data_IF_635861782539
#
_entry.id   IF_635861782539
#
_cell.length_a   1.000
_cell.length_b   1.000
_cell.length_c   1.000
_cell.angle_alpha   90.00
_cell.angle_beta   90.00
_cell.angle_gamma   90.00
#
_symmetry.space_group_name_H-M   'P 1'
#
loop_
_entity.id
_entity.type
_entity.pdbx_description
1 polymer ?
#
# COMPACT_ATOMS: atom_id res chain seq x y z
N UNK A 1 -29.33 -45.79 82.74
CA UNK A 1 -28.53 -46.39 81.01
C UNK A 1 -28.50 -45.21 80.63
N UNK A 2 -28.29 -44.58 80.26
CA UNK A 2 -28.33 -43.07 79.14
C UNK A 2 -27.33 -43.64 77.96
N UNK A 3 -28.34 -43.62 76.54
CA UNK A 3 -28.05 -43.33 75.39
C UNK A 3 -27.65 -41.95 74.96
N UNK A 4 -26.41 -42.21 74.37
CA UNK A 4 -25.85 -40.98 74.11
C UNK A 4 -25.81 -41.27 72.76
N UNK A 5 -26.89 -39.88 71.94
CA UNK A 5 -27.09 -40.38 70.22
C UNK A 5 -25.70 -39.29 69.75
N UNK A 6 -24.73 -39.65 68.92
CA UNK A 6 -23.46 -38.92 67.95
C UNK A 6 -24.73 -38.38 66.60
N UNK A 7 -24.85 -37.32 66.44
CA UNK A 7 -25.32 -36.69 65.16
C UNK A 7 -23.63 -36.41 64.54
N UNK A 8 -23.71 -37.11 63.50
CA UNK A 8 -22.45 -37.42 62.19
C UNK A 8 -23.19 -36.52 61.40
N UNK A 9 -22.54 -35.16 61.34
CA UNK A 9 -22.99 -34.06 60.41
C UNK A 9 -22.42 -34.16 58.86
N UNK A 10 -22.60 -34.47 57.87
CA UNK A 10 -21.99 -34.92 56.80
C UNK A 10 -21.96 -33.32 56.23
N UNK A 11 -20.65 -32.83 56.08
CA UNK A 11 -20.49 -31.78 55.29
C UNK A 11 -20.48 -32.08 53.29
N UNK A 12 -21.64 -31.22 53.24
CA UNK A 12 -21.76 -31.76 51.48
C UNK A 12 -20.72 -30.83 50.82
N UNK A 13 -19.87 -30.80 50.26
CA UNK A 13 -18.88 -29.82 49.59
C UNK A 13 -19.29 -30.00 48.24
N UNK A 14 -19.94 -28.61 48.33
CA UNK A 14 -20.54 -28.50 46.57
C UNK A 14 -19.37 -27.76 45.81
N UNK A 15 -18.45 -28.44 45.17
CA UNK A 15 -17.40 -27.60 43.57
C UNK A 15 -18.49 -27.24 43.07
N UNK A 16 -18.56 -25.79 43.15
CA UNK A 16 -18.54 -25.08 42.21
C UNK A 16 -17.98 -24.98 40.80
N UNK A 17 -17.99 -25.35 39.77
CA UNK A 17 -17.01 -25.62 39.05
C UNK A 17 -17.37 -24.10 38.03
N UNK A 18 -16.40 -23.25 38.47
CA UNK A 18 -16.85 -22.24 37.62
C UNK A 18 -16.22 -22.14 35.89
N UNK A 19 -17.01 -22.73 34.86
CA UNK A 19 -16.94 -22.56 33.91
C UNK A 19 -16.41 -21.10 33.49
N UNK A 20 -15.47 -20.33 32.87
CA UNK A 20 -14.90 -19.17 32.64
C UNK A 20 -15.25 -19.57 31.06
N UNK A 21 -16.43 -18.88 30.43
CA UNK A 21 -16.39 -18.49 29.07
C UNK A 21 -15.72 -17.64 28.78
N UNK A 22 -14.48 -17.90 28.60
CA UNK A 22 -13.66 -16.68 27.20
C UNK A 22 -14.46 -16.33 26.02
N UNK A 23 -15.13 -15.37 26.56
CA UNK A 23 -15.77 -14.01 25.00
C UNK A 23 -14.57 -13.71 24.97
N UNK A 24 -14.34 -14.20 23.25
CA UNK A 24 -13.50 -13.98 22.22
C UNK A 24 -13.99 -13.01 21.94
N UNK A 25 -13.49 -11.46 22.26
CA UNK A 25 -14.26 -10.53 21.19
C UNK A 25 -13.91 -10.96 19.84
N UNK A 26 -14.90 -10.07 18.77
CA UNK A 26 -14.89 -10.59 17.47
C UNK A 26 -13.84 -9.50 17.01
N UNK A 27 -12.73 -10.07 16.16
CA UNK A 27 -12.25 -8.77 15.76
C UNK A 27 -13.05 -8.48 14.12
N UNK A 28 -13.40 -7.00 14.34
CA UNK A 28 -14.56 -6.00 13.16
C UNK A 28 -13.83 -5.21 12.50
N UNK A 29 -13.11 -5.81 11.81
CA UNK A 29 -12.65 -4.14 10.69
C UNK A 29 -13.01 -3.85 9.47
N UNK A 30 -13.70 -2.42 8.75
CA UNK A 30 -14.07 -2.45 7.84
C UNK A 30 -12.95 -2.07 6.69
N UNK A 31 -13.57 -2.82 5.51
CA UNK A 31 -12.31 -2.61 3.96
C UNK A 31 -12.25 -1.13 3.37
N UNK A 32 -11.72 -0.72 2.53
CA UNK A 32 -11.85 0.45 1.92
C UNK A 32 -12.94 0.37 1.02
N UNK A 33 -13.48 -0.75 0.75
CA UNK A 33 -15.02 -1.04 -0.09
C UNK A 33 -16.13 -0.94 0.81
N UNK A 34 -16.35 -0.37 2.08
CA UNK A 34 -17.26 -0.52 2.89
C UNK A 34 -17.50 -2.00 3.55
N UNK A 35 -17.12 -2.94 2.87
CA UNK A 35 -17.29 -4.43 4.15
C UNK A 35 -16.92 -4.86 5.28
N UNK A 36 -17.50 -5.34 6.08
CA UNK A 36 -16.98 -5.91 6.97
C UNK A 36 -16.38 -7.05 7.02
N UNK A 37 -15.28 -7.10 7.74
CA UNK A 37 -14.69 -8.32 7.77
C UNK A 37 -14.38 -8.66 9.47
N UNK A 38 -15.43 -10.10 9.42
CA UNK A 38 -15.21 -10.25 10.87
C UNK A 38 -14.51 -11.63 11.10
N UNK A 39 -13.74 -11.98 12.46
CA UNK A 39 -12.99 -13.13 12.07
C UNK A 39 -12.85 -13.27 14.35
N UNK A 40 -13.12 -14.36 14.25
CA UNK A 40 -13.24 -14.92 15.72
C UNK A 40 -11.82 -14.86 16.21
N UNK A 41 -10.75 -14.74 15.49
CA UNK A 41 -9.28 -14.76 16.25
C UNK A 41 -8.31 -14.30 15.41
N UNK A 42 -7.25 -13.56 15.32
CA UNK A 42 -6.70 -13.30 14.60
C UNK A 42 -5.79 -13.80 13.38
N UNK A 43 -5.97 -13.53 12.35
CA UNK A 43 -5.53 -14.27 11.24
C UNK A 43 -4.08 -14.41 11.35
N UNK A 44 -3.94 -16.03 10.93
CA UNK A 44 -2.43 -16.80 10.65
C UNK A 44 -2.15 -17.82 9.50
N UNK A 45 -2.67 -17.58 8.69
CA UNK A 45 -3.04 -18.06 7.46
C UNK A 45 -3.30 -17.52 6.39
N UNK A 46 -2.30 -16.09 5.60
CA UNK A 46 -2.74 -15.36 5.27
C UNK A 46 -2.31 -15.11 3.93
N UNK A 47 -3.65 -15.20 2.78
CA UNK A 47 -3.20 -14.52 1.08
C UNK A 47 -2.84 -13.41 0.77
N UNK A 48 -1.97 -13.05 0.57
CA UNK A 48 -1.23 -11.36 0.10
C UNK A 48 -1.16 -11.42 -1.56
N UNK A 49 -2.28 -11.07 -2.10
CA UNK A 49 -2.50 -10.77 -3.89
C UNK A 49 -2.02 -9.57 -4.58
N UNK A 50 -0.87 -9.09 -3.87
CA UNK A 50 -0.01 -8.13 -4.24
C UNK A 50 0.93 -7.54 -3.46
N UNK A 51 1.81 -7.25 -4.36
CA UNK A 51 3.26 -6.82 -3.53
C UNK A 51 3.57 -5.76 -2.26
N UNK A 52 3.05 -4.95 -2.51
CA UNK A 52 2.48 -3.96 -1.39
C UNK A 52 2.09 -4.43 -0.26
N UNK A 53 1.04 -5.30 -0.61
CA UNK A 53 0.45 -5.90 0.64
C UNK A 53 1.48 -6.64 1.66
N UNK A 54 1.98 -7.81 0.41
CA UNK A 54 3.27 -8.39 1.41
C UNK A 54 4.14 -7.73 2.04
N UNK A 55 4.67 -6.35 1.55
CA UNK A 55 5.52 -5.20 2.16
C UNK A 55 4.86 -4.77 3.62
N UNK A 56 3.72 -4.50 2.92
CA UNK A 56 2.96 -4.16 4.33
C UNK A 56 2.95 -5.07 5.76
N UNK A 57 2.23 -5.85 5.31
CA UNK A 57 2.27 -7.32 6.34
C UNK A 57 3.79 -7.84 7.04
N UNK A 58 4.89 -8.01 6.53
CA UNK A 58 5.90 -7.80 6.64
C UNK A 58 6.73 -6.83 7.48
N UNK A 59 6.21 -5.50 7.48
CA UNK A 59 6.62 -4.29 7.97
C UNK A 59 5.90 -4.44 9.57
N UNK A 60 4.29 -4.27 8.81
CA UNK A 60 3.30 -4.64 10.66
C UNK A 60 3.84 -5.83 11.56
N UNK A 61 4.76 -6.50 11.15
CA UNK A 61 4.94 -7.70 11.88
C UNK A 61 3.98 -9.14 11.19
N UNK A 62 3.14 -8.99 11.00
CA UNK A 62 2.31 -10.15 10.17
C UNK A 62 2.79 -11.21 9.20
N UNK A 63 4.52 -11.19 8.71
CA UNK A 63 5.28 -11.38 7.43
C UNK A 63 4.68 -13.09 7.71
N UNK A 64 4.91 -13.90 8.53
CA UNK A 64 4.81 -15.39 9.45
C UNK A 64 3.81 -15.81 9.25
N UNK A 65 2.84 -14.75 9.03
CA UNK A 65 1.78 -15.54 8.67
C UNK A 65 1.14 -15.60 7.47
N UNK A 66 1.80 -14.95 6.24
CA UNK A 66 1.78 -15.35 4.97
C UNK A 66 2.00 -16.33 4.59
N UNK A 67 0.94 -17.37 3.83
CA UNK A 67 1.00 -18.53 3.36
C UNK A 67 1.10 -19.01 1.73
N UNK A 68 1.06 -17.56 1.12
CA UNK A 68 0.42 -17.24 -0.32
C UNK A 68 0.82 -15.71 -0.50
N UNK A 69 2.00 -15.58 -1.82
CA UNK A 69 1.91 -14.36 -2.11
C UNK A 69 1.88 -14.51 -3.48
N UNK A 70 1.36 -13.07 -3.95
CA UNK A 70 1.57 -12.36 -5.31
C UNK A 70 3.12 -12.97 -6.04
N UNK A 71 3.43 -13.21 -7.31
CA UNK A 71 4.66 -13.62 -8.47
C UNK A 71 5.94 -12.33 -7.86
N UNK A 72 5.10 -11.41 -7.80
CA UNK A 72 6.16 -10.00 -7.83
C UNK A 72 6.53 -9.05 -6.38
N UNK A 73 5.89 -10.68 -5.33
CA UNK A 73 6.47 -10.42 -3.90
C UNK A 73 7.99 -10.82 -3.49
N UNK A 74 8.87 -9.64 -4.00
CA UNK A 74 9.69 -10.22 -3.94
C UNK A 74 11.01 -9.09 -2.32
N UNK A 75 10.18 -8.34 -1.89
CA UNK A 75 10.87 -7.82 -1.01
C UNK A 75 9.57 -8.09 0.37
N UNK A 76 10.08 -8.17 1.62
CA UNK A 76 12.00 -8.02 2.20
C UNK A 76 11.90 -9.84 1.49
N UNK A 77 13.27 -9.97 1.64
CA UNK A 77 13.97 -11.36 1.03
C UNK A 77 13.63 -12.47 1.50
N UNK A 78 12.93 -12.38 2.54
CA UNK A 78 12.29 -13.67 3.45
C UNK A 78 10.72 -13.77 2.29
N UNK A 79 10.27 -12.67 1.68
CA UNK A 79 8.81 -12.90 0.93
C UNK A 79 9.43 -14.21 -0.23
N UNK A 80 10.59 -14.30 -0.78
CA UNK A 80 11.25 -14.79 -1.79
C UNK A 80 10.46 -16.30 -1.50
N UNK A 81 10.39 -17.09 -0.61
CA UNK A 81 10.42 -18.31 -0.01
C UNK A 81 8.64 -18.87 0.20
N UNK A 82 7.76 -17.53 -0.05
CA UNK A 82 6.58 -17.86 0.03
C UNK A 82 5.82 -18.15 -1.07
N UNK A 83 5.03 -19.46 -1.42
CA UNK A 83 4.62 -20.14 -2.24
C UNK A 83 3.29 -19.03 -3.35
N UNK A 84 3.49 -19.02 -4.68
CA UNK A 84 2.89 -18.40 -5.55
C UNK A 84 1.55 -18.91 -5.48
N UNK A 85 0.94 -17.82 -5.66
CA UNK A 85 -0.97 -17.61 -5.71
C UNK A 85 -0.96 -17.23 -6.70
N UNK A 86 -0.86 -16.27 -7.04
CA UNK A 86 -1.42 -15.12 -8.42
C UNK A 86 -0.35 -14.52 -8.86
N UNK A 87 -0.89 -14.01 -10.45
CA UNK A 87 0.31 -13.00 -10.90
C UNK A 87 -1.04 -11.98 -10.69
N UNK A 88 -0.37 -10.54 -11.38
CA UNK A 88 -1.28 -9.42 -11.88
C UNK A 88 -2.76 -9.62 -12.39
N UNK A 89 -3.05 -10.96 -13.31
CA UNK A 89 -4.93 -10.90 -13.96
C UNK A 89 -4.77 -12.73 -13.60
N UNK A 90 -4.05 -13.79 -13.21
CA UNK A 90 -4.91 -14.66 -12.46
C UNK A 90 -4.51 -15.38 -11.44
N UNK A 91 -5.37 -15.84 -10.46
CA UNK A 91 -5.44 -15.84 -9.41
C UNK A 91 -5.39 -17.44 -9.54
N UNK A 92 -4.65 -18.80 -8.56
CA UNK A 92 -4.69 -20.26 -8.54
C UNK A 92 -6.06 -20.04 -7.37
N UNK A 93 -7.14 -19.92 -7.89
CA UNK A 93 -8.18 -20.54 -6.75
C UNK A 93 -8.11 -22.18 -5.89
N UNK A 94 -7.23 -22.89 -6.43
CA UNK A 94 -7.56 -24.34 -5.84
C UNK A 94 -6.65 -23.84 -4.97
N UNK A 95 -5.20 -23.32 -5.27
CA UNK A 95 -3.99 -23.73 -4.67
C UNK A 95 -4.66 -22.64 -3.34
N UNK A 96 -5.34 -21.29 -3.72
CA UNK A 96 -5.38 -20.56 -2.25
C UNK A 96 -6.32 -21.56 -1.57
N UNK A 97 -7.35 -21.67 -2.01
CA UNK A 97 -8.05 -22.67 -1.13
C UNK A 97 -7.47 -24.08 -0.42
N UNK A 98 -6.65 -24.75 -1.07
CA UNK A 98 -5.61 -25.60 -0.97
C UNK A 98 -5.04 -25.15 0.77
N UNK A 99 -4.25 -23.80 0.76
CA UNK A 99 -3.69 -23.29 1.56
C UNK A 99 -4.51 -23.17 2.91
N UNK A 100 -5.82 -23.21 2.64
CA UNK A 100 -6.78 -23.20 3.93
C UNK A 100 -6.78 -21.85 4.37
N UNK A 101 -6.59 -20.52 4.08
CA UNK A 101 -6.64 -19.14 4.60
C UNK A 101 -7.90 -18.78 5.36
N UNK A 102 -7.06 -17.97 6.56
CA UNK A 102 -8.28 -17.66 7.48
C UNK A 102 -8.24 -16.05 7.23
N UNK A 103 -7.88 -15.77 5.98
CA UNK A 103 -7.69 -13.62 5.61
C UNK A 103 -7.33 -14.38 4.04
N UNK A 104 -7.71 -13.38 3.25
CA UNK A 104 -7.42 -12.75 2.26
C UNK A 104 -7.32 -10.94 2.02
N UNK A 105 -6.41 -10.82 1.67
CA UNK A 105 -5.59 -9.45 1.24
C UNK A 105 -5.35 -9.16 -0.03
N UNK A 106 -6.23 -8.39 -0.44
CA UNK A 106 -6.46 -8.10 -2.01
C UNK A 106 -6.27 -6.42 -2.26
N UNK A 107 -5.57 -5.82 -3.24
CA UNK A 107 -5.83 -4.53 -3.80
C UNK A 107 -6.75 -4.35 -4.98
N UNK A 108 -7.64 -3.51 -4.87
CA UNK A 108 -8.97 -2.96 -5.96
C UNK A 108 -8.76 -3.20 -7.45
N UNK A 109 -7.49 -2.05 -7.53
CA UNK A 109 -7.51 -1.55 -8.70
C UNK A 109 -6.27 -2.20 -9.51
N UNK A 110 -5.83 -2.64 -8.79
CA UNK A 110 -4.40 -3.93 -9.36
C UNK A 110 -4.77 -5.49 -9.09
N UNK A 111 -5.50 -6.24 -8.29
CA UNK A 111 -6.63 -6.85 -8.98
C UNK A 111 -7.28 -7.58 -9.34
N UNK A 112 -8.30 -6.51 -9.36
CA UNK A 112 -9.83 -6.07 -10.17
C UNK A 112 -10.90 -6.88 -9.45
N UNK A 113 -11.88 -6.75 -9.98
CA UNK A 113 -13.18 -7.12 -8.70
C UNK A 113 -13.46 -8.39 -8.95
N UNK A 114 -13.04 -8.96 -10.33
CA UNK A 114 -13.77 -10.56 -10.35
C UNK A 114 -12.81 -11.39 -10.08
N UNK A 115 -11.42 -10.73 -9.63
CA UNK A 115 -11.11 -11.89 -8.52
C UNK A 115 -11.42 -12.18 -7.45
N UNK A 116 -11.33 -11.09 -6.84
CA UNK A 116 -12.01 -10.56 -5.15
C UNK A 116 -13.65 -11.14 -5.09
N UNK A 117 -14.61 -10.63 -6.14
CA UNK A 117 -15.65 -11.67 -5.57
C UNK A 117 -15.77 -13.04 -5.77
N UNK A 118 -14.92 -13.33 -6.88
CA UNK A 118 -14.54 -15.20 -6.74
C UNK A 118 -14.50 -15.73 -5.38
N UNK A 119 -13.13 -15.03 -4.80
CA UNK A 119 -12.77 -15.45 -3.66
C UNK A 119 -13.93 -15.12 -2.59
N UNK A 120 -14.64 -14.57 -2.68
CA UNK A 120 -15.62 -13.95 -1.76
C UNK A 120 -16.75 -14.90 -1.66
N UNK A 121 -17.09 -14.90 -3.24
CA UNK A 121 -18.12 -16.30 -3.26
C UNK A 121 -17.88 -17.64 -2.74
N UNK A 122 -16.40 -17.97 -2.82
CA UNK A 122 -15.32 -19.01 -2.79
C UNK A 122 -15.47 -18.97 -0.94
N UNK A 123 -16.51 -18.12 -0.17
CA UNK A 123 -16.91 -18.41 0.80
C UNK A 123 -14.99 -17.79 1.78
N UNK A 124 -14.04 -17.25 1.29
CA UNK A 124 -12.83 -16.58 1.61
C UNK A 124 -13.59 -15.22 2.52
N UNK A 125 -12.79 -15.11 3.84
CA UNK A 125 -12.59 -13.65 4.03
C UNK A 125 -11.65 -12.91 3.71
N UNK A 126 -12.06 -11.83 2.64
CA UNK A 126 -11.47 -11.28 1.62
C UNK A 126 -11.63 -9.62 2.51
N UNK A 127 -10.15 -8.99 2.34
CA UNK A 127 -10.22 -7.41 2.65
C UNK A 127 -9.72 -6.58 1.89
N UNK A 128 -10.08 -5.49 1.12
CA UNK A 128 -10.18 -5.05 0.08
C UNK A 128 -9.28 -3.72 0.61
N UNK A 129 -7.97 -3.26 -0.09
CA UNK A 129 -7.44 -2.07 -0.06
C UNK A 129 -7.63 -1.40 -1.41
N UNK A 130 -7.65 0.17 -0.88
CA UNK A 130 -7.40 0.68 -2.12
C UNK A 130 -6.67 2.28 -1.64
N UNK A 131 -5.86 2.60 -1.84
CA UNK A 131 -4.61 3.91 -1.59
C UNK A 131 -4.90 4.38 -2.22
N UNK A 132 -5.31 5.76 -2.30
CA UNK A 132 -5.41 6.98 -2.82
C UNK A 132 -4.39 8.12 -2.50
N UNK A 133 -4.11 8.08 -1.03
CA UNK A 133 -3.44 8.78 -0.22
C UNK A 133 -2.17 8.36 0.58
N UNK A 134 -1.12 9.50 0.89
CA UNK A 134 -0.09 8.59 2.04
C UNK A 134 -0.70 8.90 3.12
N UNK A 135 -1.71 9.73 3.50
CA UNK A 135 -2.44 9.57 4.73
C UNK A 135 -3.44 8.51 5.32
N UNK A 136 -3.67 7.47 4.22
CA UNK A 136 -4.19 6.35 4.16
C UNK A 136 -3.51 4.99 4.86
N UNK A 137 -2.40 5.10 4.61
CA UNK A 137 -0.87 4.03 4.55
C UNK A 137 -0.86 3.60 6.41
N UNK A 138 -1.27 4.61 7.17
CA UNK A 138 -0.68 4.32 8.72
C UNK A 138 -1.81 3.82 8.95
N UNK A 139 -3.17 4.58 8.97
CA UNK A 139 -4.72 3.67 9.24
C UNK A 139 -4.79 2.21 8.58
N UNK A 140 -4.41 1.50 7.38
CA UNK A 140 -4.23 0.48 6.71
C UNK A 140 -3.28 -0.12 7.55
N UNK A 141 -2.07 -0.13 8.44
CA UNK A 141 -1.38 -0.59 9.30
C UNK A 141 -2.02 -0.98 10.26
N UNK A 142 -2.75 -0.20 11.04
CA UNK A 142 -3.83 -0.31 12.20
C UNK A 142 -4.80 -1.41 11.64
N UNK A 143 -5.43 -1.29 10.68
CA UNK A 143 -6.57 -2.06 10.29
C UNK A 143 -6.05 -3.38 9.83
N UNK A 144 -5.00 -3.89 9.30
CA UNK A 144 -4.07 -5.18 9.18
C UNK A 144 -3.57 -5.56 10.47
N UNK A 145 -3.05 -4.64 11.51
CA UNK A 145 -2.55 -5.17 12.72
C UNK A 145 -3.78 -5.80 13.08
N UNK A 146 -4.74 -5.16 13.34
CA UNK A 146 -6.10 -5.49 14.33
C UNK A 146 -6.64 -6.90 13.68
N UNK A 147 -6.53 -7.39 12.11
CA UNK A 147 -6.66 -8.31 11.65
C UNK A 147 -6.25 -9.73 12.03
N UNK A 148 -4.51 -8.90 11.93
CA UNK A 148 -3.07 -10.00 12.42
C UNK A 148 -3.16 -10.25 14.03
N UNK A 149 -3.38 -9.94 14.61
CA UNK A 149 -3.03 -9.65 15.47
C UNK A 149 -1.90 -8.79 16.45
N UNK A 150 -0.78 -7.99 15.35
CA UNK A 150 0.21 -7.45 15.34
C UNK A 150 0.37 -6.00 15.74
N UNK A 151 -1.29 -5.64 16.56
CA UNK A 151 -1.14 -4.28 16.86
C UNK A 151 -0.18 -3.19 17.45
N UNK A 152 0.60 -4.00 18.36
CA UNK A 152 1.86 -3.21 18.63
C UNK A 152 2.69 -2.58 17.53
N UNK A 153 3.05 -3.55 16.61
CA UNK A 153 4.08 -3.05 15.38
C UNK A 153 3.62 -2.30 14.64
N UNK A 154 1.85 -2.86 14.25
CA UNK A 154 1.25 -2.21 13.15
C UNK A 154 1.33 -0.27 13.51
N UNK A 155 0.77 -0.15 15.43
CA UNK A 155 0.97 1.33 15.97
C UNK A 155 2.18 1.46 15.83
N UNK A 156 3.45 0.98 15.90
CA UNK A 156 4.09 1.95 15.88
C UNK A 156 4.82 2.58 14.61
N UNK A 157 4.92 1.42 13.82
CA UNK A 157 4.45 1.72 12.53
C UNK A 157 3.93 2.71 11.75
N UNK A 158 2.79 2.88 11.72
CA UNK A 158 1.62 4.23 11.63
C UNK A 158 2.46 5.27 12.11
N UNK A 159 3.34 5.27 13.51
CA UNK A 159 3.52 6.47 14.37
C UNK A 159 4.61 6.98 13.55
N UNK A 160 5.02 6.23 13.21
CA UNK A 160 6.69 6.38 12.37
C UNK A 160 6.42 6.54 10.92
N UNK A 161 5.52 5.95 10.28
CA UNK A 161 4.80 6.84 8.96
C UNK A 161 4.50 8.21 9.17
N UNK A 162 3.44 8.48 10.13
CA UNK A 162 2.84 9.79 10.23
C UNK A 162 3.86 10.58 10.26
N UNK A 163 4.89 9.96 11.22
CA UNK A 163 6.20 11.16 11.70
C UNK A 163 7.10 11.72 10.81
N UNK A 164 7.37 10.83 9.97
CA UNK A 164 8.14 10.87 8.40
C UNK A 164 7.82 11.91 7.96
N UNK A 165 6.22 11.71 7.37
CA UNK A 165 5.15 12.20 6.25
C UNK A 165 4.98 13.68 6.81
N UNK A 166 5.07 14.26 8.66
CA UNK A 166 4.51 15.33 8.21
C UNK A 166 5.80 15.62 8.39
N UNK A 167 7.05 15.54 8.19
CA UNK A 167 8.36 16.31 8.17
C UNK A 167 8.18 16.55 7.02
N UNK A 168 8.41 15.32 5.99
CA UNK A 168 8.15 16.07 4.49
C UNK A 168 7.14 17.21 4.64
N UNK A 169 6.06 17.20 4.50
CA UNK A 169 5.15 18.03 4.59
C UNK A 169 5.63 19.32 4.85
N UNK A 170 6.17 19.22 5.87
CA UNK A 170 6.32 20.58 6.86
C UNK A 170 8.13 21.18 5.88
N UNK A 171 8.78 20.29 5.31
CA UNK A 171 9.72 20.89 4.36
C UNK A 171 9.50 21.53 2.63
N UNK A 172 8.15 21.02 2.64
CA UNK A 172 7.30 22.07 1.46
C UNK A 172 6.79 22.79 1.30
N UNK A 173 6.19 22.80 2.70
CA UNK A 173 4.99 23.39 2.66
C UNK A 173 5.16 24.93 1.98
N UNK A 174 4.08 25.51 1.35
CA UNK A 174 4.30 26.89 0.88
C UNK A 174 5.03 27.16 0.17
N UNK A 175 5.85 26.26 -0.70
CA UNK A 175 7.06 26.09 -1.55
C UNK A 175 6.41 26.81 -3.25
N UNK A 176 7.10 27.71 -4.01
CA UNK A 176 6.48 27.66 -5.45
C UNK A 176 6.32 26.01 -6.14
N UNK A 177 4.86 26.04 -6.52
CA UNK A 177 4.63 25.20 -7.19
C UNK A 177 5.20 24.53 -8.49
N UNK A 178 6.02 23.47 -9.02
CA UNK A 178 6.22 23.14 -10.00
C UNK A 178 5.63 22.12 -10.87
N UNK A 179 5.39 22.60 -11.96
CA UNK A 179 4.51 21.82 -13.21
C UNK A 179 5.37 20.50 -13.22
N UNK A 180 4.30 19.45 -12.80
CA UNK A 180 5.23 17.61 -13.09
C UNK A 180 4.80 16.75 -14.00
N UNK A 181 5.07 16.41 -15.05
CA UNK A 181 4.55 15.02 -15.39
C UNK A 181 5.26 13.88 -14.87
N UNK A 182 3.87 12.91 -14.65
CA UNK A 182 4.64 11.45 -14.28
C UNK A 182 4.18 10.59 -15.20
N UNK A 183 5.14 9.91 -15.89
CA UNK A 183 4.75 8.97 -17.24
C UNK A 183 5.22 7.62 -16.56
N UNK A 184 3.68 6.88 -16.86
CA UNK A 184 3.63 5.53 -16.31
C UNK A 184 3.69 4.26 -17.22
N UNK A 185 3.91 4.63 -18.28
CA UNK A 185 4.28 3.99 -19.43
C UNK A 185 4.65 4.57 -20.99
N UNK A 186 5.14 4.21 -21.80
CA UNK A 186 5.92 5.02 -23.06
C UNK A 186 5.04 4.69 -24.38
N UNK A 187 4.58 3.49 -24.56
CA UNK A 187 3.58 3.41 -26.27
C UNK A 187 2.60 3.00 -25.41
N UNK A 188 1.33 3.13 -25.72
CA UNK A 188 0.86 4.45 -25.54
C UNK A 188 1.40 5.34 -24.26
N UNK A 189 1.55 7.02 -24.49
CA UNK A 189 2.11 7.55 -23.18
C UNK A 189 0.80 7.07 -22.79
N UNK A 190 1.01 6.69 -21.28
CA UNK A 190 0.02 6.93 -20.14
C UNK A 190 0.99 7.63 -18.98
N UNK A 191 -0.37 8.40 -18.20
CA UNK A 191 0.13 9.26 -17.08
C UNK A 191 -0.93 9.03 -15.83
N UNK A 192 -1.30 9.94 -14.94
CA UNK A 192 -1.69 9.64 -13.89
C UNK A 192 -2.05 10.51 -13.42
N UNK A 193 -4.06 10.69 -12.96
CA UNK A 193 -4.78 12.30 -12.53
C UNK A 193 -4.28 12.09 -10.95
N UNK A 194 -5.19 13.32 -10.60
CA UNK A 194 -5.23 13.47 -9.02
C UNK A 194 -5.90 12.97 -8.01
N UNK A 195 -6.39 11.92 -8.23
CA UNK A 195 -7.20 10.76 -6.93
C UNK A 195 -5.67 9.47 -7.31
N UNK A 196 -4.79 9.59 -7.80
CA UNK A 196 -3.56 8.46 -7.58
C UNK A 196 -2.88 8.83 -6.42
N UNK A 197 -2.26 8.15 -6.16
CA UNK A 197 -1.01 8.05 -4.95
C UNK A 197 -0.16 8.90 -5.14
N UNK A 198 0.55 8.59 -6.54
CA UNK A 198 1.74 9.59 -6.89
C UNK A 198 1.54 10.82 -7.24
N UNK A 199 0.34 11.24 -7.75
CA UNK A 199 0.05 12.92 -7.42
C UNK A 199 0.22 13.35 -6.09
N UNK A 200 -0.65 12.63 -5.21
CA UNK A 200 -0.24 12.94 -3.68
C UNK A 200 0.87 13.48 -3.47
N UNK A 201 1.78 12.06 -3.91
CA UNK A 201 3.39 12.11 -3.68
C UNK A 201 3.80 13.75 -3.99
N UNK A 202 3.80 13.77 -5.39
CA UNK A 202 4.04 15.19 -6.23
C UNK A 202 3.28 16.31 -5.42
N UNK A 203 2.17 16.34 -5.12
CA UNK A 203 1.58 17.38 -4.40
C UNK A 203 2.40 17.80 -2.94
N UNK A 204 2.83 16.83 -2.14
CA UNK A 204 3.29 16.71 -0.85
C UNK A 204 4.98 17.85 -1.21
N UNK A 205 5.58 17.23 -2.34
CA UNK A 205 6.86 17.52 -2.81
C UNK A 205 6.46 19.29 -3.55
N UNK A 206 5.62 20.21 -3.19
CA UNK A 206 4.90 21.70 -3.93
C UNK A 206 5.08 21.44 -5.38
N UNK A 207 4.95 19.87 -6.17
CA UNK A 207 4.41 19.85 -7.24
C UNK A 207 3.49 20.07 -7.64
N UNK A 208 2.67 20.43 -9.21
CA UNK A 208 1.49 19.92 -9.39
C UNK A 208 1.43 19.49 -10.61
N UNK A 209 0.81 18.18 -10.09
CA UNK A 209 0.45 17.31 -11.65
C UNK A 209 -0.20 18.26 -12.61
N UNK A 210 0.16 18.52 -13.82
CA UNK A 210 -0.18 18.98 -15.10
C UNK A 210 -1.73 17.95 -15.78
N UNK A 211 -1.86 16.67 -15.59
CA UNK A 211 -3.13 16.15 -15.62
C UNK A 211 -3.41 15.67 -14.65
N UNK A 212 -3.76 16.65 -13.46
CA UNK A 212 -4.19 16.59 -12.25
C UNK A 212 -6.24 15.92 -12.69
N UNK A 213 -6.92 17.03 -13.11
CA UNK A 213 -8.05 16.43 -13.60
C UNK A 213 -8.71 15.86 -14.53
N UNK A 214 -7.23 15.21 -15.14
CA UNK A 214 -7.51 14.05 -16.30
C UNK A 214 -8.68 12.74 -15.93
N UNK A 215 -8.99 11.60 -16.87
CA UNK A 215 -9.79 10.82 -16.33
C UNK A 215 -9.80 9.89 -17.85
N UNK A 216 -9.52 8.72 -17.58
CA UNK A 216 -9.26 8.02 -15.95
C UNK A 216 -8.69 8.02 -15.26
N UNK A 217 -8.38 7.37 -13.94
CA UNK A 217 -6.93 6.91 -13.23
C UNK A 217 -5.38 7.21 -13.79
N UNK A 218 -5.89 6.39 -14.72
CA UNK A 218 -4.71 6.30 -15.79
C UNK A 218 -4.88 6.52 -16.93
N UNK A 219 -4.74 7.93 -17.65
CA UNK A 219 -5.58 8.10 -18.76
C UNK A 219 -3.91 7.86 -19.91
N UNK A 220 -4.72 7.81 -21.03
CA UNK A 220 -3.32 7.82 -22.24
C UNK A 220 -3.39 9.39 -22.52
N UNK A 221 -2.70 9.82 -22.53
CA UNK A 221 -1.76 11.05 -23.26
C UNK A 221 -1.53 11.16 -24.31
N UNK A 222 -1.34 12.20 -25.19
CA UNK A 222 -1.05 12.16 -26.51
C UNK A 222 -0.25 13.13 -26.50
N UNK A 223 1.15 13.54 -26.83
CA UNK A 223 2.18 14.60 -26.86
C UNK A 223 2.21 15.59 -26.94
N UNK A 224 1.07 16.08 -28.33
CA UNK A 224 0.64 17.54 -28.17
C UNK A 224 0.08 17.93 -26.84
N UNK A 225 -0.74 17.32 -25.71
CA UNK A 225 -1.40 17.83 -24.63
C UNK A 225 0.00 17.91 -23.22
N UNK A 226 1.15 16.86 -23.90
CA UNK A 226 2.25 17.67 -22.55
C UNK A 226 2.63 18.71 -23.36
N UNK A 227 2.93 18.85 -24.72
CA UNK A 227 3.69 20.09 -25.25
C UNK A 227 2.68 21.11 -24.29
N UNK A 228 1.68 21.12 -24.84
CA UNK A 228 0.33 22.06 -23.98
C UNK A 228 0.51 22.74 -22.65
N UNK A 229 0.85 20.97 -22.13
CA UNK A 229 0.54 21.22 -20.61
C UNK A 229 2.38 22.49 -20.03
N UNK A 230 3.22 22.01 -20.88
CA UNK A 230 4.48 22.63 -20.50
C UNK A 230 5.12 22.04 -19.35
N UNK A 231 5.39 20.82 -19.02
CA UNK A 231 5.91 20.37 -17.43
C UNK A 231 6.99 20.91 -17.43
N UNK A 232 7.38 20.91 -16.31
CA UNK A 232 9.11 21.65 -15.48
C UNK A 232 9.81 20.75 -15.36
N UNK A 233 8.96 19.50 -15.01
CA UNK A 233 9.72 18.30 -14.21
C UNK A 233 8.90 17.17 -15.29
N UNK A 234 9.89 16.09 -15.60
CA UNK A 234 9.26 14.68 -16.14
C UNK A 234 9.70 13.50 -15.10
N UNK A 235 8.92 12.71 -14.41
CA UNK A 235 9.21 11.81 -13.59
C UNK A 235 9.04 10.53 -14.47
N UNK A 236 9.09 9.43 -13.94
CA UNK A 236 8.63 8.04 -14.49
C UNK A 236 9.43 7.79 -13.74
N UNK A 237 9.23 5.87 -13.89
CA UNK A 237 10.03 5.05 -13.04
C UNK A 237 10.35 3.87 -14.04
N UNK A 238 11.84 3.77 -13.77
CA UNK A 238 12.43 2.70 -13.87
C UNK A 238 13.71 2.68 -13.41
N UNK A 239 14.88 1.78 -14.17
CA UNK A 239 16.29 1.08 -13.67
C UNK A 239 17.47 2.73 -14.14
N UNK A 240 18.46 2.75 -13.67
CA UNK A 240 19.52 3.43 -14.26
C UNK A 240 19.77 3.33 -15.74
N UNK A 241 19.65 1.39 -16.28
CA UNK A 241 20.20 1.23 -16.95
C UNK A 241 18.74 1.88 -18.43
N UNK A 242 18.21 2.38 -18.24
CA UNK A 242 16.76 2.99 -19.00
C UNK A 242 17.03 4.56 -19.27
N UNK A 243 17.54 5.08 -18.16
CA UNK A 243 17.71 7.03 -18.13
C UNK A 243 18.26 6.98 -19.32
N UNK A 244 19.23 6.30 -20.33
CA UNK A 244 19.63 6.78 -21.62
C UNK A 244 18.56 7.09 -22.82
N UNK A 245 18.32 6.12 -22.84
CA UNK A 245 17.60 5.59 -24.15
C UNK A 245 15.75 6.10 -23.67
N UNK A 246 15.56 6.15 -22.33
CA UNK A 246 14.59 7.36 -21.85
C UNK A 246 14.75 8.73 -22.20
N UNK A 247 15.61 9.57 -21.85
CA UNK A 247 15.86 10.58 -22.15
C UNK A 247 16.11 11.20 -23.77
N UNK A 248 16.70 10.01 -24.53
CA UNK A 248 16.65 10.35 -25.85
C UNK A 248 15.93 10.10 -26.56
N UNK A 249 14.20 9.26 -26.20
CA UNK A 249 13.41 9.23 -26.66
C UNK A 249 12.37 10.73 -26.58
N UNK A 250 12.77 11.70 -25.27
CA UNK A 250 11.78 12.90 -24.80
C UNK A 250 12.94 14.24 -25.74
N UNK A 251 14.18 13.89 -25.86
CA UNK A 251 14.98 14.76 -26.84
C UNK A 251 14.18 15.25 -28.44
N UNK A 252 13.39 14.39 -28.42
CA UNK A 252 12.81 14.64 -30.00
C UNK A 252 11.81 16.37 -29.61
N UNK A 253 11.28 16.57 -28.08
CA UNK A 253 10.52 17.71 -28.23
C UNK A 253 11.06 18.96 -27.11
N UNK A 254 11.73 19.56 -27.53
CA UNK A 254 13.01 20.78 -27.04
C UNK A 254 12.07 21.55 -26.80
N UNK A 255 11.20 21.93 -27.14
CA UNK A 255 9.39 23.25 -26.78
C UNK A 255 9.28 22.90 -24.97
N UNK A 256 9.39 21.54 -24.52
CA UNK A 256 8.77 21.25 -23.36
C UNK A 256 10.27 21.54 -22.21
N UNK A 257 10.12 22.50 -21.61
CA UNK A 257 10.64 23.30 -20.38
C UNK A 257 11.89 21.89 -19.57
N UNK A 258 10.63 20.93 -18.93
CA UNK A 258 11.49 19.51 -18.09
C UNK A 258 12.64 19.57 -19.70
N UNK A 259 12.70 18.95 -21.21
CA UNK A 259 13.67 18.18 -22.14
C UNK A 259 14.56 19.55 -22.26
N UNK A 260 13.82 20.71 -22.06
CA UNK A 260 14.84 21.93 -22.50
C UNK A 260 16.46 22.28 -21.38
N UNK A 261 15.66 21.90 -19.94
CA UNK A 261 16.67 22.25 -18.96
C UNK A 261 17.11 20.73 -18.63
N UNK A 262 16.83 19.91 -18.93
CA UNK A 262 16.91 18.32 -18.59
C UNK A 262 16.52 17.71 -16.98
N UNK A 263 15.63 18.50 -16.72
CA UNK A 263 15.03 18.15 -15.46
C UNK A 263 14.35 16.85 -16.00
N UNK A 264 14.71 15.58 -15.99
CA UNK A 264 14.12 14.56 -16.52
C UNK A 264 14.25 13.25 -15.72
N UNK A 265 13.57 12.57 -14.69
CA UNK A 265 14.35 11.80 -13.46
C UNK A 265 13.84 10.36 -13.52
N UNK A 266 14.03 9.33 -13.60
CA UNK A 266 14.00 8.49 -13.35
C UNK A 266 13.57 7.78 -11.76
N UNK A 267 13.08 7.37 -10.87
CA UNK A 267 12.49 6.49 -9.67
C UNK A 267 13.23 5.40 -9.64
N UNK A 268 13.29 4.42 -9.00
CA UNK A 268 13.14 2.61 -9.18
C UNK A 268 11.70 2.68 -8.72
N UNK A 269 11.26 1.77 -9.62
CA UNK A 269 9.87 1.36 -9.74
C UNK A 269 9.50 0.86 -8.72
N UNK A 270 10.38 -0.03 -7.26
CA UNK A 270 9.59 -0.57 -6.63
C UNK A 270 9.09 0.51 -5.16
N UNK A 271 9.81 1.97 -5.39
CA UNK A 271 9.54 3.29 -4.45
C UNK A 271 8.03 3.44 -5.23
N UNK A 272 7.95 3.66 -6.17
CA UNK A 272 6.41 4.34 -6.26
C UNK A 272 5.45 3.68 -7.01
N UNK A 273 6.07 2.24 -7.82
CA UNK A 273 4.50 1.50 -7.92
C UNK A 273 3.91 0.90 -7.12
N UNK A 274 4.93 0.70 -5.63
CA UNK A 274 4.49 -0.58 -4.48
C UNK A 274 3.89 0.81 -3.63
N UNK A 275 2.72 0.50 -3.19
CA UNK A 275 1.60 1.65 -2.11
C UNK A 275 2.16 1.04 -0.80
N UNK A 276 3.17 0.59 -0.20
CA UNK A 276 3.82 0.43 0.83
C UNK A 276 4.69 1.62 1.58
N UNK A 277 5.36 0.90 2.87
CA UNK A 277 5.97 2.28 3.94
C UNK A 277 7.44 2.63 3.18
N UNK A 278 7.72 2.03 1.46
CA UNK A 278 8.70 2.87 0.82
C UNK A 278 8.27 3.84 -0.11
N UNK A 279 7.17 4.17 -0.25
CA UNK A 279 6.65 5.17 -0.84
C UNK A 279 7.29 6.75 0.07
N UNK A 280 7.56 6.32 1.08
CA UNK A 280 8.40 7.61 1.52
C UNK A 280 9.32 7.88 0.95
N UNK A 281 10.39 6.63 0.95
CA UNK A 281 11.97 6.62 -0.12
C UNK A 281 11.37 7.16 -1.23
N UNK A 282 10.49 6.88 -1.94
CA UNK A 282 9.83 7.44 -3.61
C UNK A 282 9.78 8.67 -3.34
N UNK A 283 9.09 9.38 -2.53
CA UNK A 283 8.75 10.92 -2.47
C UNK A 283 9.86 11.40 -1.96
N UNK A 284 10.82 10.92 -0.84
CA UNK A 284 12.35 11.81 -0.73
C UNK A 284 13.17 12.04 -2.17
N UNK A 285 13.07 11.06 -3.31
CA UNK A 285 13.31 11.27 -4.77
C UNK A 285 12.80 12.67 -5.60
N UNK A 286 11.33 12.14 -5.65
CA UNK A 286 10.65 13.29 -6.09
C UNK A 286 10.52 14.64 -5.55
N UNK A 287 10.67 14.59 -4.39
CA UNK A 287 10.84 16.44 -3.38
C UNK A 287 12.31 16.32 -3.62
N UNK A 288 13.28 15.79 -3.58
CA UNK A 288 14.52 16.19 -4.56
C UNK A 288 14.78 16.40 -5.49
N UNK A 289 13.88 16.18 -6.60
CA UNK A 289 13.90 16.33 -8.08
C UNK A 289 13.20 17.23 -8.17
N UNK A 290 12.17 17.41 -7.80
CA UNK A 290 11.35 19.14 -7.89
C UNK A 290 12.02 20.02 -7.27
N UNK A 291 13.14 20.35 -5.78
CA UNK A 291 13.50 21.05 -5.84
C UNK A 291 14.89 21.65 -6.33
N UNK A 292 15.76 20.44 -6.87
CA UNK A 292 16.54 21.11 -7.84
C UNK A 292 16.47 21.80 -8.80
N UNK A 293 15.03 21.41 -9.67
CA UNK A 293 14.22 22.69 -10.25
C UNK A 293 14.54 23.70 -9.96
N UNK A 294 13.58 24.19 -8.57
CA UNK A 294 13.70 25.35 -8.01
C UNK A 294 14.85 25.98 -7.86
N UNK A 295 15.97 25.16 -7.30
CA UNK A 295 17.16 25.64 -7.10
C UNK A 295 18.08 26.27 -8.49
N UNK A 296 17.77 25.51 -9.64
CA UNK A 296 18.41 26.22 -10.86
C UNK A 296 17.57 26.97 -11.20
N UNK A 297 16.56 27.52 -11.20
CA UNK A 297 15.63 28.85 -11.25
C UNK A 297 16.12 29.97 -10.55
N UNK A 298 16.39 29.58 -9.18
CA UNK A 298 16.74 30.82 -8.87
C UNK A 298 18.33 31.20 -8.90
N UNK A 299 19.55 30.44 -9.51
CA UNK A 299 20.44 30.59 -9.89
C UNK A 299 20.86 31.26 -10.92
N UNK A 300 19.58 31.19 -12.16
CA UNK A 300 19.63 31.64 -12.93
C UNK A 300 19.48 33.75 -13.28
N UNK A 301 18.41 34.14 -11.41
CA UNK A 301 18.37 35.67 -11.37
C UNK A 301 19.19 36.06 -11.05
#
# INVERSE_FOLDING_TARGET
MYFRASIFRIWIFTSSLVFSFSCFALIEVTDDLNNKIVLSKPAKRIISLAPNITEILFHIGAGSSIVGADEYSNYPSAAQSIMRVNNHSIANYELIISLQPDLVVAWYSGNGVDIIERLRHLGLPVFVLEISTMDQIPVLYQKLGQLTGSTKKSKEAARLFSERLDELRSNYLGKTKVKSFYQIWDDPIMTLNGKHLVSDVIELCGGENVFLNASPLVPQVNIESIIAANPEVILSSGSEARVKSWRQKWSRWPSINAVRQGHMYLIPPDLMQRQSNRILDGADYVCQFIERYRQDQSSQI
#
